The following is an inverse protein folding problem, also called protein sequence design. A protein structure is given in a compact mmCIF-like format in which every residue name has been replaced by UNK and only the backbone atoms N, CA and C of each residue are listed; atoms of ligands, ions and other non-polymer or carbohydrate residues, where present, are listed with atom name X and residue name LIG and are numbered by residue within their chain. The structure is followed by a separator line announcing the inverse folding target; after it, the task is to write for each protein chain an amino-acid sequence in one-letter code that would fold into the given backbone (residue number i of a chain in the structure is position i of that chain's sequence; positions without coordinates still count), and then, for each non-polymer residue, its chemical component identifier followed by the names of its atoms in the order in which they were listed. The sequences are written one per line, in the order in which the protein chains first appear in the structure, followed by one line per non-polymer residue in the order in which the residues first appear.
data_IF_917969292563
#
_entry.id   IF_917969292563
#
_cell.length_a   1.000
_cell.length_b   1.000
_cell.length_c   1.000
_cell.angle_alpha   90.00
_cell.angle_beta   90.00
_cell.angle_gamma   90.00
#
_symmetry.space_group_name_H-M   'P 1'
#
loop_
_entity.id
_entity.type
_entity.pdbx_description
1 polymer ?
#
# COMPACT_ATOMS: atom_id res chain seq x y z
N UNK A 1 -11.04 -6.39 -4.15
CA UNK A 1 -11.27 -4.74 -4.75
C UNK A 1 -10.55 -4.12 -5.52
N UNK A 2 -10.76 -3.34 -6.52
CA UNK A 2 -10.17 -2.45 -7.14
C UNK A 2 -9.39 -1.57 -6.76
N UNK A 3 -8.05 -0.98 -6.71
CA UNK A 3 -7.07 -0.27 -6.12
C UNK A 3 -6.72 0.36 -7.36
N UNK A 4 -5.31 1.22 -7.05
CA UNK A 4 -4.29 1.74 -7.79
C UNK A 4 -3.22 1.97 -6.68
N UNK A 5 -2.07 1.27 -6.83
CA UNK A 5 -1.04 2.06 -5.73
C UNK A 5 0.05 2.73 -7.13
N UNK A 6 0.02 3.92 -6.06
CA UNK A 6 1.21 5.08 -6.85
C UNK A 6 2.42 4.78 -6.30
N UNK A 7 3.17 4.60 -6.89
CA UNK A 7 4.82 4.69 -6.26
C UNK A 7 5.40 6.31 -6.45
N UNK A 8 6.38 6.28 -5.32
CA UNK A 8 6.57 7.82 -5.07
C UNK A 8 7.21 8.52 -6.25
N UNK A 9 7.65 7.73 -7.41
CA UNK A 9 7.96 7.86 -8.46
C UNK A 9 6.77 8.31 -10.37
N UNK A 10 5.57 8.18 -9.02
CA UNK A 10 4.44 8.93 -10.30
C UNK A 10 3.82 7.35 -11.24
N UNK A 11 4.50 6.14 -11.20
CA UNK A 11 3.93 5.28 -11.46
C UNK A 11 2.54 4.60 -10.86
N UNK A 12 2.03 4.78 -11.51
CA UNK A 12 0.66 4.10 -10.94
C UNK A 12 0.02 2.86 -11.41
N UNK A 13 -0.29 1.59 -10.82
CA UNK A 13 -0.18 0.06 -11.40
C UNK A 13 -1.95 -0.07 -10.23
N UNK A 14 -2.57 -0.82 -11.41
CA UNK A 14 -3.82 -1.13 -11.09
C UNK A 14 -4.20 -2.58 -10.64
N UNK A 15 -4.52 -2.98 -9.76
CA UNK A 15 -4.15 -4.12 -9.56
C UNK A 15 -5.84 -3.89 -8.03
N UNK A 16 -6.38 -5.53 -7.76
CA UNK A 16 -7.00 -5.98 -7.24
C UNK A 16 -6.43 -6.36 -5.89
N UNK A 17 -7.08 -5.89 -4.73
CA UNK A 17 -6.65 -5.90 -3.03
C UNK A 17 -7.84 -6.85 -2.29
N UNK A 18 -7.08 -7.34 -1.59
CA UNK A 18 -8.04 -7.71 -0.16
C UNK A 18 -8.36 -7.16 0.87
N UNK A 19 -9.10 -6.32 1.34
CA UNK A 19 -9.38 -5.17 2.28
C UNK A 19 -9.30 -5.87 3.88
N UNK A 20 -9.65 -7.65 3.76
CA UNK A 20 -9.14 -8.11 4.71
C UNK A 20 -7.19 -8.51 5.13
N UNK A 21 -6.65 -8.37 3.78
CA UNK A 21 -5.18 -8.12 4.32
C UNK A 21 -4.62 -6.70 4.60
N UNK A 22 -3.66 -6.90 5.16
CA UNK A 22 -2.85 -5.95 6.31
C UNK A 22 -2.07 -5.06 4.55
N UNK A 23 -1.53 -3.83 5.29
CA UNK A 23 -0.66 -3.47 4.10
C UNK A 23 0.26 -4.07 3.03
N UNK A 24 1.18 -5.25 4.71
CA UNK A 24 2.43 -5.78 4.49
C UNK A 24 1.90 -7.09 3.74
N UNK A 25 0.91 -7.52 3.92
CA UNK A 25 -0.09 -8.59 3.22
C UNK A 25 -0.03 -8.47 1.74
N UNK A 26 -0.54 -7.49 1.57
CA UNK A 26 -1.19 -6.87 0.09
C UNK A 26 0.37 -6.70 -0.84
N UNK A 27 1.07 -5.78 -0.26
CA UNK A 27 2.35 -5.76 -0.99
C UNK A 27 3.67 -7.07 -1.45
N UNK A 28 3.17 -7.63 -0.26
CA UNK A 28 3.65 -9.41 -0.74
C UNK A 28 3.03 -10.32 -1.68
N UNK A 29 2.12 -10.24 -1.58
CA UNK A 29 1.04 -10.79 -2.76
C UNK A 29 1.28 -10.45 -4.01
N UNK A 30 1.18 -9.07 -4.02
CA UNK A 30 1.52 -7.70 -5.30
C UNK A 30 3.07 -8.54 -5.86
N UNK A 31 4.09 -8.64 -5.58
CA UNK A 31 5.31 -8.92 -5.36
C UNK A 31 5.52 -10.39 -5.86
N UNK A 32 4.67 -11.16 -5.18
CA UNK A 32 4.45 -12.29 -5.74
C UNK A 32 4.01 -12.96 -6.87
N UNK A 33 2.88 -12.07 -7.26
CA UNK A 33 1.41 -11.96 -8.31
C UNK A 33 2.63 -11.15 -9.78
N UNK A 34 3.18 -10.44 -9.55
CA UNK A 34 4.06 -9.23 -10.87
C UNK A 34 5.21 -8.75 -9.65
N UNK A 35 6.33 -9.63 -9.95
CA UNK A 35 7.34 -9.09 -9.11
C UNK A 35 8.38 -7.56 -9.47
N UNK A 36 8.14 -7.64 -11.12
CA UNK A 36 8.51 -6.75 -11.96
C UNK A 36 7.97 -5.45 -11.75
N UNK A 37 6.93 -4.94 -11.95
CA UNK A 37 6.18 -4.16 -11.25
C UNK A 37 6.04 -3.76 -9.87
N UNK A 38 6.06 -4.81 -9.00
CA UNK A 38 6.16 -4.83 -7.67
C UNK A 38 7.56 -3.96 -7.27
N UNK A 39 8.82 -4.29 -7.69
CA UNK A 39 10.11 -3.49 -7.44
C UNK A 39 10.30 -2.35 -7.73
N UNK A 40 9.21 -1.93 -8.42
CA UNK A 40 9.00 0.36 -8.54
C UNK A 40 8.74 0.74 -6.99
N UNK A 41 7.71 -0.48 -6.20
CA UNK A 41 7.50 0.58 -5.02
C UNK A 41 8.81 0.62 -3.39
N UNK A 42 10.00 -0.57 -4.17
CA UNK A 42 11.15 -1.11 -3.22
C UNK A 42 12.42 -0.02 -3.38
N UNK A 43 12.81 0.55 -2.25
CA UNK A 43 13.90 1.20 -2.32
C UNK A 43 15.34 0.95 -2.81
N UNK A 44 15.30 -0.24 -2.75
CA UNK A 44 16.51 -1.80 -2.63
C UNK A 44 16.11 -2.91 -2.51
N UNK A 45 16.71 -3.88 -2.79
CA UNK A 45 16.44 -5.50 -2.40
C UNK A 45 16.62 -6.06 -1.19
N UNK A 46 16.77 -5.11 -0.25
CA UNK A 46 17.29 -5.62 0.89
C UNK A 46 15.93 -5.08 1.74
N UNK A 47 15.27 -4.00 1.49
CA UNK A 47 13.64 -3.87 1.57
C UNK A 47 12.56 -5.10 1.00
N UNK A 48 13.10 -5.32 -0.32
CA UNK A 48 12.10 -6.83 -0.51
C UNK A 48 12.57 -8.01 0.68
N UNK A 49 13.77 -7.61 0.52
CA UNK A 49 14.33 -8.96 1.82
C UNK A 49 13.03 -8.82 2.55
N UNK A 50 13.45 -8.14 3.37
CA UNK A 50 12.89 -7.77 4.42
C UNK A 50 11.48 -7.62 5.08
N UNK A 51 10.56 -7.16 4.08
CA UNK A 51 9.01 -7.51 3.70
C UNK A 51 8.78 -8.74 3.82
N UNK A 52 9.36 -9.65 2.64
CA UNK A 52 9.22 -11.32 2.69
C UNK A 52 9.57 -11.58 3.78
N UNK A 53 10.03 -11.19 4.72
CA UNK A 53 10.66 -12.22 5.91
C UNK A 53 9.98 -12.07 7.13
N UNK A 54 9.14 -10.31 7.58
CA UNK A 54 8.12 -10.01 8.00
C UNK A 54 8.59 -8.46 8.60
N UNK A 55 9.55 -7.73 8.09
CA UNK A 55 10.12 -6.58 8.34
C UNK A 55 9.55 -5.18 8.07
N UNK A 56 9.49 -4.31 8.29
CA UNK A 56 9.38 -3.32 7.37
C UNK A 56 9.83 -2.00 8.40
N UNK A 57 10.22 -0.80 7.95
CA UNK A 57 10.64 0.00 8.47
C UNK A 57 9.69 1.12 8.68
N UNK A 58 8.28 1.11 9.22
CA UNK A 58 6.70 2.10 9.39
C UNK A 58 7.31 3.07 9.86
N UNK A 59 8.79 3.89 10.17
CA UNK A 59 8.70 5.37 10.26
C UNK A 59 8.99 5.77 8.07
N UNK A 60 9.77 5.23 8.01
CA UNK A 60 10.12 5.30 6.27
C UNK A 60 9.72 5.14 4.98
N UNK A 61 8.58 3.87 5.44
CA UNK A 61 7.45 3.37 4.51
C UNK A 61 6.36 4.03 4.45
N UNK A 62 5.56 3.85 3.64
CA UNK A 62 4.39 4.60 3.31
C UNK A 62 3.51 3.73 2.09
N UNK A 63 2.37 3.38 2.92
CA UNK A 63 0.90 2.92 2.20
C UNK A 63 -0.09 3.64 3.18
N UNK A 64 -0.63 4.89 2.04
CA UNK A 64 -1.52 5.80 2.38
C UNK A 64 -2.51 6.70 1.46
N UNK A 65 -3.72 5.81 1.80
CA UNK A 65 -5.07 6.16 0.72
C UNK A 65 -5.01 7.45 0.73
N UNK A 66 -5.31 7.94 -0.36
CA UNK A 66 -5.41 9.46 -0.65
C UNK A 66 -6.92 9.55 -0.77
N UNK A 67 -7.32 10.43 -0.01
CA UNK A 67 -9.02 10.70 -0.06
C UNK A 67 -9.26 12.00 -0.95
N UNK A 68 -10.45 11.92 -1.31
CA UNK A 68 -10.84 12.92 -3.23
C UNK A 68 -10.51 14.41 -3.02
N UNK A 69 -10.49 15.08 -1.44
CA UNK A 69 -9.96 16.66 -1.36
C UNK A 69 -8.01 16.45 -1.46
N UNK A 70 -7.78 15.51 -1.74
CA UNK A 70 -5.99 15.42 -2.07
C UNK A 70 -5.17 14.62 -0.41
N UNK A 71 -6.14 15.54 0.85
CA UNK A 71 -5.46 14.41 1.94
C UNK A 71 -5.20 13.61 2.01
N UNK A 72 -4.07 12.58 2.91
CA UNK A 72 -3.91 11.09 3.13
C UNK A 72 -3.96 10.55 4.38
N UNK A 73 -4.41 9.25 4.43
CA UNK A 73 -4.71 9.06 5.73
C UNK A 73 -3.54 7.92 5.50
N UNK A 74 -2.88 7.33 6.51
CA UNK A 74 -1.54 6.59 6.38
C UNK A 74 -2.31 5.19 7.14
N UNK A 75 -2.18 4.09 6.75
CA UNK A 75 -2.46 2.88 6.78
C UNK A 75 -1.58 2.27 8.05
N UNK A 76 -1.80 1.59 9.04
CA UNK A 76 -1.10 0.37 10.16
C UNK A 76 -0.64 -0.50 9.02
N UNK A 77 0.75 -0.73 9.12
CA UNK A 77 0.98 -1.85 8.29
C UNK A 77 0.37 -3.33 8.62
N UNK A 78 0.67 -3.57 9.59
CA UNK A 78 0.40 -4.95 10.17
C UNK A 78 -1.40 -5.30 10.25
N UNK A 79 -2.16 -4.19 10.66
CA UNK A 79 -3.99 -4.50 10.62
C UNK A 79 -4.35 -4.17 9.17
N UNK A 80 -5.27 -5.54 8.99
CA UNK A 80 -6.44 -5.52 8.13
C UNK A 80 -7.17 -3.98 7.45
N UNK A 81 -7.03 -3.26 6.06
CA UNK A 81 -7.57 -2.33 6.05
C UNK A 81 -8.54 -2.61 6.60
N UNK A 82 -9.54 -3.36 6.21
CA UNK A 82 -11.42 -3.54 6.72
C UNK A 82 -11.33 -3.08 8.31
N UNK A 83 -10.01 -3.56 8.96
CA UNK A 83 -10.35 -3.33 10.51
C UNK A 83 -9.54 -1.76 10.56
N UNK A 84 -9.36 -1.06 9.63
CA UNK A 84 -8.81 0.65 10.04
C UNK A 84 -9.76 1.19 9.70
N UNK A 85 -10.69 2.01 10.96
CA UNK A 85 -11.58 2.73 10.70
C UNK A 85 -11.52 3.89 9.67
N UNK A 86 -10.71 4.72 9.99
CA UNK A 86 -10.69 5.69 9.08
C UNK A 86 -10.13 5.55 7.65
N UNK A 87 -9.55 4.51 7.35
CA UNK A 87 -9.46 3.69 6.14
C UNK A 87 -10.20 3.14 5.27
N UNK A 88 -11.49 2.79 5.98
CA UNK A 88 -12.32 1.95 5.74
C UNK A 88 -13.52 2.68 5.36
N UNK A 89 -13.37 3.69 6.14
CA UNK A 89 -14.26 4.91 6.13
C UNK A 89 -14.39 5.60 5.00
N UNK A 90 -12.98 6.11 4.39
CA UNK A 90 -12.76 6.74 3.11
C UNK A 90 -12.43 6.07 2.34
N UNK A 91 -12.20 4.62 2.00
CA UNK A 91 -12.53 3.78 0.85
C UNK A 91 -14.38 3.98 0.01
N UNK A 92 -15.29 3.84 1.37
CA UNK A 92 -16.31 3.55 1.58
C UNK A 92 -16.53 4.94 0.83
N UNK A 93 -16.25 6.09 1.01
CA UNK A 93 -16.53 7.40 0.54
C UNK A 93 -15.92 7.71 -1.02
N UNK A 94 -15.09 7.19 -1.18
CA UNK A 94 -14.25 7.38 -2.53
C UNK A 94 -15.42 6.52 -3.32
N UNK A 95 -15.42 5.07 -3.03
CA UNK A 95 -16.03 4.29 -4.14
C UNK A 95 -17.57 4.68 -4.06
N UNK A 96 -18.20 4.98 -2.72
CA UNK A 96 -19.31 6.01 -3.10
C UNK A 96 -19.46 7.04 -4.14
N UNK A 97 -18.47 8.11 -3.96
CA UNK A 97 -18.67 8.76 -5.16
C UNK A 97 -18.08 8.25 -6.73
N UNK A 98 -18.03 6.97 -6.57
CA UNK A 98 -17.84 6.01 -8.31
C UNK A 98 -16.26 6.20 -8.30
N UNK A 99 -15.23 6.51 -7.46
CA UNK A 99 -13.94 6.59 -7.78
C UNK A 99 -13.19 5.37 -7.17
N UNK A 100 -12.33 5.25 -7.44
CA UNK A 100 -11.11 4.01 -7.59
C UNK A 100 -9.87 4.40 -6.21
N UNK A 101 -9.93 3.93 -5.57
CA UNK A 101 -9.18 4.33 -4.24
C UNK A 101 -7.53 3.86 -4.67
N UNK A 102 -7.09 4.81 -4.45
CA UNK A 102 -5.48 5.15 -4.73
C UNK A 102 -4.69 5.04 -3.40
N UNK A 103 -3.50 4.41 -3.16
CA UNK A 103 -2.82 4.44 -2.12
C UNK A 103 -1.21 4.94 -2.82
N UNK A 104 -0.24 5.47 -2.28
CA UNK A 104 0.59 5.68 -2.33
C UNK A 104 1.33 5.22 -1.56
N UNK A 105 2.27 4.15 -2.25
CA UNK A 105 3.07 3.28 -1.21
C UNK A 105 4.78 3.45 -1.72
N UNK A 106 5.79 3.77 -0.97
CA UNK A 106 6.70 2.86 -0.61
C UNK A 106 7.55 2.29 0.17
N UNK A 107 8.46 1.48 -0.36
CA UNK A 107 8.96 0.38 0.86
C UNK A 107 10.59 1.15 0.97
N UNK A 108 10.70 1.30 2.53
CA UNK A 108 12.43 1.60 2.96
C UNK A 108 13.09 0.36 3.63
N UNK A 109 14.20 0.28 2.99
CA UNK A 109 15.31 -0.56 3.85
C UNK A 109 15.35 -0.47 5.47
N UNK A 110 14.69 -1.14 6.18
CA UNK A 110 15.50 -0.67 7.93
C UNK A 110 17.09 -0.73 7.73
N UNK A 111 17.71 0.72 8.01
CA UNK A 111 19.17 0.73 7.98
C UNK A 111 19.04 0.04 9.77
N UNK A 112 20.13 -0.60 9.35
CA UNK A 112 20.89 -0.70 11.47
C UNK A 112 21.55 0.51 11.96
#
# INVERSE_FOLDING_TARGET
MKATLETVRGVTINCDIDTADSPMGIIRKFYEEDPTAATQIFSNQKAIDQLMDGHIDEAKSAFELLGIEGDSIRADWKTALCNQPAIKEEMAHIESEGQVPKFVVSVSSIVA
#
